data_IF_712346929341
#
_entry.id   IF_712346929341
#
_cell.length_a   1.000
_cell.length_b   1.000
_cell.length_c   1.000
_cell.angle_alpha   90.00
_cell.angle_beta   90.00
_cell.angle_gamma   90.00
#
_symmetry.space_group_name_H-M   'P 1'
#
loop_
_entity.id
_entity.type
_entity.pdbx_description
1 polymer ?
#
# COMPACT_ATOMS: atom_id res chain seq x y z
N UNK A 1 -5.04 8.31 2.39
CA UNK A 1 -5.14 8.73 3.82
C UNK A 1 -4.73 7.94 4.95
N UNK A 2 -5.40 6.81 5.08
CA UNK A 2 -5.39 5.48 6.27
C UNK A 2 -3.46 5.39 6.17
N UNK A 3 -2.69 5.12 5.33
CA UNK A 3 -1.74 5.22 5.38
C UNK A 3 -0.85 6.38 6.18
N UNK A 4 -1.68 7.43 5.63
CA UNK A 4 -0.66 8.96 6.47
C UNK A 4 -0.62 8.50 7.82
N UNK A 5 -2.27 8.32 8.12
CA UNK A 5 -2.73 8.66 9.66
C UNK A 5 -2.09 7.32 10.23
N UNK A 6 -2.01 6.12 9.87
CA UNK A 6 -1.46 4.95 10.34
C UNK A 6 0.40 5.20 10.59
N UNK A 7 1.17 6.13 9.49
CA UNK A 7 2.75 6.29 9.91
C UNK A 7 2.86 7.30 10.55
N UNK A 8 1.68 8.57 10.93
CA UNK A 8 1.87 9.14 11.97
C UNK A 8 1.72 8.73 13.57
N UNK A 9 0.89 7.79 13.39
CA UNK A 9 0.85 6.81 14.45
C UNK A 9 2.27 5.79 14.87
N UNK A 10 2.88 6.00 14.00
CA UNK A 10 4.49 4.93 14.18
C UNK A 10 4.01 3.51 14.11
N UNK A 11 3.13 3.65 12.82
CA UNK A 11 2.62 1.87 12.37
C UNK A 11 3.84 1.90 11.11
N UNK A 12 4.26 1.39 11.05
CA UNK A 12 4.85 0.22 9.59
C UNK A 12 4.32 -0.29 8.79
N UNK A 13 3.90 0.80 7.66
CA UNK A 13 2.81 0.94 6.78
C UNK A 13 3.44 0.31 5.62
N UNK A 14 2.95 -0.49 4.55
CA UNK A 14 3.22 -0.54 3.48
C UNK A 14 1.94 -0.39 2.34
N UNK A 15 2.08 0.36 1.63
CA UNK A 15 1.02 -0.44 0.42
C UNK A 15 0.81 -0.83 -0.65
N UNK A 16 -0.02 -1.38 -1.30
CA UNK A 16 0.00 -2.24 -2.28
C UNK A 16 -1.07 -1.83 -3.28
N UNK A 17 -0.69 -1.73 -4.48
CA UNK A 17 -1.23 -1.41 -5.66
C UNK A 17 -1.10 -2.01 -7.24
N UNK A 18 -2.37 -2.37 -7.24
CA UNK A 18 -2.14 -3.34 -8.72
C UNK A 18 -1.99 -2.21 -10.02
N UNK A 19 -2.31 -1.21 -10.20
CA UNK A 19 -1.94 0.66 -10.97
C UNK A 19 -0.22 0.93 -10.89
N UNK A 20 0.26 1.18 -11.91
CA UNK A 20 1.51 1.38 -12.20
C UNK A 20 1.32 3.21 -11.47
N UNK A 21 0.18 3.54 -10.43
CA UNK A 21 0.35 4.98 -9.94
C UNK A 21 -0.89 5.35 -8.93
N UNK A 22 -0.53 5.62 -7.82
CA UNK A 22 -1.48 6.11 -7.33
C UNK A 22 -2.16 6.71 -7.68
N UNK A 23 -3.78 6.67 -7.23
CA UNK A 23 -4.93 7.26 -7.54
C UNK A 23 -5.12 7.54 -8.81
N UNK A 24 -5.25 6.58 -9.26
CA UNK A 24 -5.25 6.56 -11.49
C UNK A 24 -6.21 6.85 -11.73
N UNK A 25 -7.55 6.70 -11.18
CA UNK A 25 -8.68 6.57 -11.34
C UNK A 25 -9.16 8.36 -11.12
N UNK A 26 -8.31 8.89 -10.62
CA UNK A 26 -9.57 10.12 -9.87
C UNK A 26 -8.36 11.52 -9.51
N UNK A 27 -7.14 11.68 -10.00
CA UNK A 27 -6.08 12.81 -10.08
C UNK A 27 -5.44 12.71 -10.93
N UNK A 28 -4.86 13.76 -11.50
CA UNK A 28 -3.85 13.96 -13.09
C UNK A 28 -2.71 14.15 -12.21
N UNK A 29 -1.78 13.19 -13.28
CA UNK A 29 -0.39 13.13 -12.52
C UNK A 29 0.66 13.91 -12.45
N UNK A 30 0.46 15.66 -12.03
CA UNK A 30 1.24 15.98 -11.03
C UNK A 30 0.52 15.92 -9.78
N UNK A 31 -0.40 15.62 -9.30
CA UNK A 31 -1.01 15.11 -8.23
C UNK A 31 -0.66 13.76 -7.59
N UNK A 32 -1.04 13.14 -8.44
CA UNK A 32 -0.21 11.76 -8.46
C UNK A 32 1.08 11.28 -8.13
N UNK A 33 2.11 12.22 -8.65
CA UNK A 33 3.55 12.00 -8.21
C UNK A 33 3.70 12.80 -6.94
N UNK A 34 2.92 13.72 -7.15
CA UNK A 34 2.95 14.11 -5.17
C UNK A 34 2.55 13.80 -4.16
N UNK A 35 1.30 12.92 -4.31
CA UNK A 35 1.13 12.57 -3.24
C UNK A 35 2.35 10.68 -2.77
N UNK A 36 2.67 10.54 -3.94
CA UNK A 36 3.01 9.42 -4.05
C UNK A 36 4.89 9.89 -3.44
N UNK A 37 5.23 11.00 -3.83
CA UNK A 37 6.19 11.52 -2.82
C UNK A 37 6.47 11.36 -1.59
N UNK A 38 5.19 12.32 -1.46
CA UNK A 38 4.84 12.75 0.32
C UNK A 38 4.60 11.57 1.19
N UNK A 39 3.95 10.21 0.55
CA UNK A 39 3.69 9.23 1.20
C UNK A 39 5.22 8.52 1.55
N UNK A 40 5.75 8.68 0.69
CA UNK A 40 7.07 7.84 0.62
C UNK A 40 8.34 8.43 1.46
N UNK A 41 7.85 9.45 1.78
CA UNK A 41 9.10 10.31 2.49
C UNK A 41 8.03 10.68 3.84
N UNK A 42 7.22 10.47 4.35
CA UNK A 42 6.88 10.11 5.55
C UNK A 42 7.02 8.79 6.12
N UNK A 43 7.69 7.20 5.28
CA UNK A 43 7.74 6.54 5.38
C UNK A 43 6.90 5.11 4.92
N UNK A 44 6.29 5.82 4.65
CA UNK A 44 5.16 4.66 3.43
C UNK A 44 5.99 3.73 2.51
N UNK A 45 6.06 2.44 2.94
CA UNK A 45 6.63 1.80 1.97
C UNK A 45 5.28 1.65 0.57
N UNK A 46 5.63 1.90 -0.90
CA UNK A 46 4.91 1.28 -1.89
C UNK A 46 4.51 0.71 -2.87
N UNK A 47 4.31 0.07 -3.00
CA UNK A 47 4.16 -1.02 -4.24
C UNK A 47 3.44 -0.95 -4.92
N UNK A 48 3.69 -0.72 -6.23
CA UNK A 48 2.91 -0.08 -7.44
C UNK A 48 3.05 -0.84 -7.97
N UNK A 49 2.31 -1.61 -9.30
CA UNK A 49 2.26 -2.51 -10.26
C UNK A 49 2.36 -4.06 -9.90
N UNK A 50 1.87 -3.61 -8.42
CA UNK A 50 1.55 -5.58 -7.41
C UNK A 50 -0.05 -5.45 -6.97
N UNK A 51 0.15 -7.23 -7.32
CA UNK A 51 -1.34 -7.83 -6.63
C UNK A 51 -0.61 -8.43 -5.76
N UNK A 52 -2.05 -9.16 -4.86
CA UNK A 52 -1.84 -9.97 -3.68
C UNK A 52 -2.44 -11.23 -4.61
N UNK A 53 -1.63 -12.48 -4.38
CA UNK A 53 -1.93 -13.74 -5.12
C UNK A 53 -2.60 -14.83 -4.00
N UNK A 54 -1.69 -15.10 -3.28
CA UNK A 54 -2.21 -15.45 -1.66
C UNK A 54 -2.03 -14.95 -0.74
N UNK A 55 -3.12 -14.88 -0.04
CA UNK A 55 -3.56 -14.68 1.80
C UNK A 55 -3.58 -15.96 2.46
N UNK A 56 -2.91 -16.12 3.57
CA UNK A 56 -2.86 -16.73 4.87
C UNK A 56 -2.97 -15.99 5.78
N UNK A 57 -4.18 -16.50 6.67
CA UNK A 57 -5.15 -16.02 7.88
C UNK A 57 -4.11 -16.38 9.02
N UNK A 58 -3.30 -16.11 10.31
CA UNK A 58 -2.80 -16.98 11.14
C UNK A 58 -3.09 -15.97 12.71
N UNK A 59 -1.52 -16.19 13.16
CA UNK A 59 -0.94 -15.07 14.41
C UNK A 59 -0.72 -14.16 13.96
N UNK A 60 -0.42 -13.88 12.62
CA UNK A 60 -0.93 -12.80 11.47
C UNK A 60 -0.93 -13.13 10.24
N UNK A 61 -1.35 -12.30 9.52
CA UNK A 61 -1.77 -12.02 7.98
C UNK A 61 -0.33 -11.87 7.16
N UNK A 62 -0.51 -13.12 6.38
CA UNK A 62 0.77 -13.17 5.37
C UNK A 62 0.51 -13.32 4.22
N UNK A 63 1.19 -12.76 3.50
CA UNK A 63 0.80 -12.03 2.40
C UNK A 63 2.07 -12.54 0.90
N UNK A 64 1.01 -13.10 -0.04
CA UNK A 64 2.62 -13.37 -1.53
C UNK A 64 2.11 -12.64 -2.62
N UNK A 65 2.70 -12.14 -3.05
CA UNK A 65 2.54 -10.73 -4.19
C UNK A 65 2.74 -11.88 -5.18
N UNK A 66 2.17 -11.35 -6.66
CA UNK A 66 2.44 -11.19 -7.70
C UNK A 66 4.50 -11.19 -8.13
N UNK A 67 4.62 -10.54 -7.69
CA UNK A 67 6.22 -10.53 -7.62
C UNK A 67 7.13 -11.94 -6.86
N UNK A 68 6.61 -12.46 -6.43
CA UNK A 68 7.09 -13.70 -5.78
C UNK A 68 7.88 -12.82 -4.38
N UNK A 69 7.25 -11.68 -3.73
CA UNK A 69 7.56 -10.88 -2.43
C UNK A 69 6.75 -11.58 -1.33
N UNK A 70 6.89 -12.41 -0.61
CA UNK A 70 6.15 -12.20 1.04
C UNK A 70 6.30 -11.30 1.77
N UNK A 71 5.04 -10.69 2.40
CA UNK A 71 5.20 -9.79 3.28
C UNK A 71 4.15 -9.93 4.61
N UNK A 72 4.28 -9.73 5.86
CA UNK A 72 3.65 -10.06 6.90
C UNK A 72 3.42 -9.03 7.90
N UNK A 73 2.09 -8.80 8.43
CA UNK A 73 1.32 -7.37 8.56
C UNK A 73 0.39 -8.24 9.72
N UNK A 74 0.58 -7.37 10.88
CA UNK A 74 -0.67 -7.94 12.00
C UNK A 74 -1.96 -7.25 11.95
N UNK A 75 -2.36 -6.44 10.90
CA UNK A 75 -3.07 -5.77 10.38
C UNK A 75 -3.62 -5.31 8.81
N UNK A 76 -4.22 -6.11 8.13
CA UNK A 76 -4.55 -5.65 6.50
C UNK A 76 -5.91 -5.00 6.51
N UNK A 77 -6.04 -3.46 5.99
CA UNK A 77 -6.98 -2.91 5.43
C UNK A 77 -6.86 -3.02 3.79
N UNK A 78 -8.34 -3.31 3.49
CA UNK A 78 -8.53 -3.37 2.07
C UNK A 78 -9.38 -1.84 1.71
N UNK A 79 -8.22 -1.50 1.24
CA UNK A 79 -8.96 0.42 0.96
C UNK A 79 -8.75 0.32 -0.77
N UNK A 80 -9.21 -0.90 -1.70
CA UNK A 80 -9.76 -0.89 -3.02
C UNK A 80 -9.92 0.04 -3.78
N UNK A 81 -11.39 0.79 -3.21
CA UNK A 81 -12.54 1.46 -3.61
C UNK A 81 -13.14 2.63 -2.46
N UNK A 82 -13.68 3.69 -3.04
CA UNK A 82 -15.19 4.13 -3.30
C UNK A 82 -15.50 4.09 -5.24
#
# INVERSE_FOLDING_TARGET
ELAASATQRRCKVTVIELAATVMGRNAPPPVQRYLLQRHQQAGVRILLNNAIEHVVDGEKVELTLQSGETLQADVVIYGIGI
#
